data_IF_257843068752
#
_entry.id   IF_257843068752
#
_cell.length_a   1.000
_cell.length_b   1.000
_cell.length_c   1.000
_cell.angle_alpha   90.00
_cell.angle_beta   90.00
_cell.angle_gamma   90.00
#
_symmetry.space_group_name_H-M   'P 1'
#
loop_
_entity.id
_entity.type
_entity.pdbx_description
1 polymer ?
#
# COMPACT_ATOMS: atom_id res chain seq x y z
N UNK A 1 8.06 -17.57 -1.12
CA UNK A 1 8.32 -16.53 -0.29
C UNK A 1 7.73 -15.53 -0.70
N UNK A 2 9.11 -14.98 -1.54
CA UNK A 2 9.25 -13.39 -2.17
C UNK A 2 8.03 -13.12 -2.77
N UNK A 3 7.54 -13.62 -3.77
CA UNK A 3 6.25 -12.97 -4.56
C UNK A 3 4.81 -12.80 -3.38
N UNK A 4 4.78 -13.87 -2.13
CA UNK A 4 3.84 -13.52 -1.23
C UNK A 4 4.17 -11.99 -0.10
N UNK A 5 5.50 -11.88 0.04
CA UNK A 5 5.89 -10.05 0.22
C UNK A 5 6.04 -9.32 -0.30
N UNK A 6 6.11 -9.18 -1.67
CA UNK A 6 5.74 -8.69 -2.40
C UNK A 6 4.51 -8.08 -2.86
N UNK A 7 3.76 -9.11 -2.61
CA UNK A 7 2.03 -8.49 -3.03
C UNK A 7 1.73 -8.19 -1.90
N UNK A 8 2.03 -8.31 -0.70
CA UNK A 8 0.92 -7.75 0.94
C UNK A 8 2.01 -6.09 0.57
N UNK A 9 3.04 -6.35 0.14
CA UNK A 9 4.12 -4.49 0.33
C UNK A 9 3.52 -3.78 -0.54
N UNK A 10 2.84 -4.48 -1.89
CA UNK A 10 2.35 -3.41 -3.01
C UNK A 10 1.11 -3.24 -2.52
N UNK A 11 -0.06 -3.80 -2.02
CA UNK A 11 -1.24 -3.86 -2.17
C UNK A 11 -1.53 -3.39 -0.93
N UNK A 12 -0.69 -3.47 0.48
CA UNK A 12 -1.07 -2.31 1.23
C UNK A 12 -0.30 -1.07 1.28
N UNK A 13 0.51 -1.10 0.64
CA UNK A 13 1.05 0.28 0.15
C UNK A 13 0.28 1.19 -1.03
N UNK A 14 -0.24 0.21 -1.55
CA UNK A 14 -1.44 0.99 -2.82
C UNK A 14 -2.14 1.79 -1.89
N UNK A 15 -3.54 0.28 -0.89
CA UNK A 15 -4.87 0.49 -0.83
C UNK A 15 -4.81 1.19 -0.05
N UNK A 16 -3.96 1.47 1.43
CA UNK A 16 -4.13 2.37 2.35
C UNK A 16 -3.05 3.81 1.56
N UNK A 17 -2.20 3.91 0.43
CA UNK A 17 -1.50 4.91 0.22
C UNK A 17 -0.56 5.17 1.08
N UNK A 18 0.37 4.17 1.60
CA UNK A 18 1.27 4.28 2.57
C UNK A 18 2.44 4.78 1.57
N UNK A 19 3.82 5.91 2.07
CA UNK A 19 4.43 5.77 1.82
C UNK A 19 5.92 4.70 2.05
N UNK A 20 7.05 5.00 1.61
CA UNK A 20 8.16 3.07 1.79
C UNK A 20 8.16 2.93 3.36
N UNK A 21 8.58 4.40 4.14
CA UNK A 21 8.96 4.54 5.35
C UNK A 21 7.85 3.88 6.07
N UNK A 22 6.72 4.15 5.96
CA UNK A 22 5.52 3.68 6.70
C UNK A 22 4.98 2.41 6.37
N UNK A 23 5.76 1.88 5.38
CA UNK A 23 5.40 0.60 5.05
C UNK A 23 6.80 -0.64 6.06
N UNK A 24 7.90 0.43 5.64
CA UNK A 24 9.21 -0.70 6.56
C UNK A 24 8.80 -0.36 8.33
N UNK A 25 8.32 0.67 8.58
CA UNK A 25 8.07 0.78 10.17
C UNK A 25 6.96 0.10 10.49
N UNK A 26 5.64 -0.76 9.25
CA UNK A 26 5.09 -1.62 10.34
C UNK A 26 5.79 -2.80 11.38
N UNK A 27 4.82 -3.37 12.10
CA UNK A 27 5.42 -4.21 13.44
C UNK A 27 3.95 -5.16 13.32
N UNK A 28 4.25 -6.51 13.58
CA UNK A 28 3.71 -7.38 13.58
C UNK A 28 2.48 -7.13 15.07
N UNK A 29 3.22 -6.82 16.13
CA UNK A 29 2.35 -6.43 17.09
C UNK A 29 1.64 -5.27 16.88
N UNK A 30 1.71 -4.50 15.96
CA UNK A 30 1.09 -3.01 15.79
C UNK A 30 -0.22 -3.24 14.66
N UNK A 31 -0.29 -4.16 13.67
CA UNK A 31 -1.31 -4.40 13.55
C UNK A 31 -2.23 -5.58 13.67
N UNK A 32 -3.86 -5.16 13.57
CA UNK A 32 -4.92 -6.04 13.92
C UNK A 32 -5.24 -6.77 12.66
N UNK A 33 -5.36 -7.93 11.87
CA UNK A 33 -6.37 -7.95 10.66
C UNK A 33 -7.13 -9.00 11.27
N UNK A 34 -8.03 -8.66 10.76
CA UNK A 34 -9.45 -9.90 10.49
C UNK A 34 -9.83 -10.25 9.21
N UNK A 35 -9.63 -11.24 8.84
CA UNK A 35 -9.98 -11.76 7.67
C UNK A 35 -11.28 -11.71 7.16
N UNK A 36 -11.20 -10.75 5.81
CA UNK A 36 -13.06 -10.47 5.20
C UNK A 36 -13.31 -9.44 5.79
N UNK A 37 -13.12 -8.58 6.74
CA UNK A 37 -13.39 -7.43 8.13
C UNK A 37 -12.34 -6.20 7.17
N UNK A 38 -11.05 -6.41 7.91
CA UNK A 38 -10.18 -5.12 7.77
C UNK A 38 -9.15 -5.46 8.24
N UNK A 39 -8.13 -4.12 7.93
CA UNK A 39 -6.73 -4.67 8.69
C UNK A 39 -6.40 -2.73 9.30
N UNK A 40 -6.54 -2.59 10.60
CA UNK A 40 -5.43 -1.81 11.47
C UNK A 40 -4.43 -1.77 11.68
N UNK A 41 -3.84 -1.07 11.26
CA UNK A 41 -2.10 -0.81 11.10
C UNK A 41 -1.91 0.89 12.04
N UNK A 42 -1.67 0.07 13.59
CA UNK A 42 -0.96 1.73 14.13
C UNK A 42 0.52 1.68 14.06
N UNK A 43 1.01 3.02 13.54
CA UNK A 43 2.19 3.47 13.38
C UNK A 43 2.72 4.45 14.81
N UNK A 44 3.57 4.30 15.10
CA UNK A 44 3.89 5.02 16.45
C UNK A 44 4.74 6.85 15.64
N UNK A 45 4.81 6.61 14.93
CA UNK A 45 5.23 7.81 14.23
C UNK A 45 4.77 8.56 13.09
N UNK A 46 4.03 9.54 12.96
CA UNK A 46 3.74 9.76 11.62
C UNK A 46 4.71 11.06 11.57
N UNK A 47 5.02 11.61 9.95
CA UNK A 47 5.49 12.78 9.65
C UNK A 47 4.42 13.60 9.53
N UNK A 48 5.35 14.48 10.78
CA UNK A 48 4.67 15.76 11.16
C UNK A 48 3.63 15.77 12.23
N UNK A 49 3.94 14.25 12.95
CA UNK A 49 3.70 13.69 14.76
C UNK A 49 5.13 15.13 15.72
N UNK A 50 4.83 15.96 15.74
CA UNK A 50 5.55 16.44 16.92
C UNK A 50 5.49 15.87 18.27
N UNK A 51 4.67 15.54 18.47
CA UNK A 51 3.69 14.82 19.86
C UNK A 51 3.78 13.66 20.16
N UNK A 52 4.75 12.90 19.12
CA UNK A 52 4.51 11.22 19.15
C UNK A 52 3.00 10.36 19.38
N UNK A 53 2.22 11.22 19.07
CA UNK A 53 0.95 10.47 19.72
C UNK A 53 0.25 9.30 18.73
N UNK A 54 0.82 8.96 17.50
CA UNK A 54 0.99 7.70 16.46
C UNK A 54 -0.25 8.17 15.53
N UNK A 55 -0.31 6.74 14.81
CA UNK A 55 -1.52 7.14 14.20
C UNK A 55 -2.06 5.73 13.85
N UNK A 56 -3.49 5.43 13.86
CA UNK A 56 -3.71 4.50 13.66
C UNK A 56 -4.65 4.80 12.06
N UNK A 57 -4.31 3.78 11.07
CA UNK A 57 -5.12 3.62 10.09
C UNK A 57 -5.46 2.36 9.53
N UNK A 58 -6.26 2.08 8.75
CA UNK A 58 -7.70 1.55 8.59
C UNK A 58 -7.86 1.07 6.85
N UNK A 59 -8.09 -0.43 6.66
CA UNK A 59 -8.25 -0.79 5.46
C UNK A 59 -8.95 -1.44 5.00
N UNK A 60 -10.07 -1.63 4.40
CA UNK A 60 -11.07 -2.77 4.42
C UNK A 60 -11.02 -4.19 3.87
N UNK A 61 -10.83 -5.27 3.81
CA UNK A 61 -11.09 -6.19 3.30
C UNK A 61 -11.83 -5.93 1.75
N UNK A 62 -11.37 -6.32 0.45
CA UNK A 62 -11.59 -6.41 -0.86
C UNK A 62 -11.51 -7.98 -1.22
N UNK A 63 -12.85 -7.61 -2.41
CA UNK A 63 -13.01 -9.12 -3.01
C UNK A 63 -11.89 -9.80 -3.65
N UNK A 64 -11.29 -8.63 -4.75
CA UNK A 64 -10.00 -8.71 -5.58
C UNK A 64 -8.93 -7.76 -5.26
N UNK A 65 -7.31 -8.35 -4.97
CA UNK A 65 -6.40 -8.03 -4.81
C UNK A 65 -6.38 -7.63 -3.45
N UNK A 66 -6.22 -8.09 -2.32
CA UNK A 66 -7.02 -7.42 -1.13
C UNK A 66 -5.79 -7.07 -0.17
N UNK A 67 -5.76 -6.03 0.14
CA UNK A 67 -4.47 -5.65 1.16
C UNK A 67 -4.41 -6.94 2.63
N UNK A 68 -5.74 -6.77 3.16
CA UNK A 68 -6.09 -7.90 3.95
C UNK A 68 -5.59 -9.18 4.17
N UNK A 69 -6.20 -9.68 2.98
CA UNK A 69 -5.58 -11.12 2.48
C UNK A 69 -4.15 -11.47 1.81
N UNK A 70 -3.98 -10.30 1.68
CA UNK A 70 -2.54 -10.45 1.26
C UNK A 70 -1.00 -10.94 2.28
N UNK A 71 -1.88 -9.41 3.61
CA UNK A 71 -1.27 -9.55 4.50
C UNK A 71 -1.15 -10.97 5.40
N UNK A 72 -2.05 -11.16 5.75
CA UNK A 72 -2.63 -12.63 6.47
C UNK A 72 -1.68 -13.76 5.69
N UNK A 73 -1.51 -13.96 4.37
CA UNK A 73 -0.86 -15.08 3.29
C UNK A 73 0.77 -14.64 4.01
N UNK A 74 1.00 -13.30 3.98
CA UNK A 74 2.63 -12.82 4.07
C UNK A 74 3.17 -13.84 5.35
N UNK A 75 2.08 -12.98 6.68
CA UNK A 75 2.50 -13.54 8.33
C UNK A 75 2.71 -14.81 8.15
N UNK A 76 1.48 -15.51 7.71
CA UNK A 76 1.51 -16.95 7.96
C UNK A 76 2.61 -17.99 6.76
N UNK A 77 3.01 -17.53 5.68
CA UNK A 77 4.06 -18.02 4.61
C UNK A 77 5.73 -17.93 5.62
N UNK A 78 5.11 -16.45 6.08
CA UNK A 78 6.66 -15.94 6.69
C UNK A 78 7.07 -16.14 8.46
N UNK A 79 5.78 -17.23 9.02
CA UNK A 79 5.58 -17.55 10.27
C UNK A 79 6.02 -16.66 11.19
N UNK A 80 6.10 -15.22 10.60
CA UNK A 80 6.00 -13.95 11.48
C UNK A 80 4.94 -13.54 13.02
N UNK A 81 5.43 -13.47 14.28
CA UNK A 81 4.74 -13.40 15.28
C UNK A 81 5.34 -11.91 15.99
N UNK A 82 5.93 -11.36 15.37
CA UNK A 82 6.39 -9.92 16.22
C UNK A 82 7.39 -9.36 15.12
N UNK A 83 7.74 -8.06 15.58
CA UNK A 83 8.75 -7.68 14.97
C UNK A 83 8.28 -6.79 13.10
N UNK A 84 9.18 -6.54 12.48
CA UNK A 84 9.25 -6.01 11.40
C UNK A 84 8.50 -6.76 10.47
N UNK A 85 7.30 -6.46 9.76
CA UNK A 85 6.52 -6.64 9.31
C UNK A 85 7.25 -6.86 7.69
N UNK A 86 7.77 -6.61 7.24
CA UNK A 86 8.26 -6.73 5.92
C UNK A 86 9.85 -6.92 6.11
N UNK A 87 10.56 -7.67 5.76
CA UNK A 87 11.61 -8.27 6.12
C UNK A 87 12.78 -8.63 4.66
N UNK A 88 13.63 -8.82 4.63
CA UNK A 88 14.13 -9.01 3.90
C UNK A 88 14.12 -10.81 3.18
N UNK A 89 14.20 -11.33 2.01
CA UNK A 89 14.24 -12.49 1.61
C UNK A 89 15.47 -12.54 0.54
N UNK A 90 16.45 -13.52 0.80
CA UNK A 90 17.61 -14.08 0.39
C UNK A 90 16.92 -14.71 -1.03
N UNK A 91 18.48 -15.20 -1.64
CA UNK A 91 18.24 -15.86 -2.53
C UNK A 91 17.39 -17.02 -2.92
N UNK A 92 17.60 -17.96 -1.24
CA UNK A 92 17.57 -19.34 -0.79
C UNK A 92 16.28 -19.16 -0.15
N UNK A 93 15.84 -18.32 0.15
CA UNK A 93 13.97 -17.93 0.85
C UNK A 93 14.40 -17.71 2.22
N UNK A 94 15.53 -17.24 2.47
CA UNK A 94 15.92 -17.47 4.20
C UNK A 94 15.04 -15.64 4.78
N UNK A 95 14.56 -15.55 6.07
CA UNK A 95 14.35 -14.29 6.14
C UNK A 95 15.15 -13.31 6.39
N UNK A 96 15.32 -12.36 6.50
CA UNK A 96 16.67 -11.40 7.55
C UNK A 96 15.52 -10.97 8.83
N UNK A 97 16.57 -10.92 10.33
CA UNK A 97 15.89 -10.62 11.14
C UNK A 97 15.50 -9.10 11.48
N UNK A 98 16.06 -8.22 10.65
CA UNK A 98 15.59 -6.90 10.47
C UNK A 98 14.77 -6.65 9.13
N UNK A 99 14.28 -5.39 10.14
CA UNK A 99 13.07 -4.46 9.06
C UNK A 99 13.66 -4.09 7.47
N UNK A 100 13.01 -4.29 6.29
CA UNK A 100 13.19 -3.62 4.95
C UNK A 100 13.76 -2.34 5.22
N UNK A 101 14.81 -1.91 4.87
CA UNK A 101 15.24 -0.25 4.48
C UNK A 101 13.80 0.69 3.44
N UNK A 102 13.72 1.55 4.12
CA UNK A 102 12.48 2.67 3.13
C UNK A 102 13.15 2.37 1.49
N UNK A 103 14.88 2.59 1.35
CA UNK A 103 15.17 2.68 -0.14
C UNK A 103 15.04 1.32 -0.88
N UNK A 104 14.60 0.36 -0.03
CA UNK A 104 14.62 -1.35 -1.26
C UNK A 104 13.26 -1.38 -1.70
N UNK A 105 12.38 -0.37 -0.83
CA UNK A 105 11.38 -0.82 -1.61
C UNK A 105 10.72 -0.17 -3.14
N UNK A 106 12.00 0.72 -3.69
CA UNK A 106 11.42 0.46 -5.02
C UNK A 106 12.18 -0.08 -6.23
N UNK A 107 13.41 -0.54 -5.53
CA UNK A 107 13.98 -1.97 -6.32
C UNK A 107 12.47 -3.05 -5.85
N UNK A 108 12.28 -3.24 -5.28
CA UNK A 108 11.21 -4.13 -5.21
C UNK A 108 9.95 -4.04 -5.84
N UNK A 109 9.43 -3.18 -5.55
CA UNK A 109 8.53 -2.68 -6.57
C UNK A 109 9.18 -2.85 -8.26
N UNK A 110 10.11 -2.17 -9.01
CA UNK A 110 10.28 -2.19 -9.72
C UNK A 110 10.62 -3.99 -10.20
N UNK A 111 11.40 -4.59 -9.46
CA UNK A 111 11.04 -6.69 -9.67
C UNK A 111 10.08 -6.93 -9.88
N UNK A 112 9.28 -6.45 -8.90
CA UNK A 112 7.62 -7.25 -8.99
C UNK A 112 6.75 -6.67 -10.27
N UNK A 113 7.21 -5.90 -10.93
CA UNK A 113 6.44 -4.87 -12.00
C UNK A 113 7.11 -5.19 -13.38
N UNK A 114 8.08 -5.70 -12.93
CA UNK A 114 9.41 -6.22 -14.76
C UNK A 114 8.52 -7.91 -14.44
N UNK A 115 8.73 -8.89 -13.33
CA UNK A 115 8.02 -9.79 -13.58
C UNK A 115 6.39 -10.07 -13.80
N UNK A 116 5.78 -8.89 -14.29
CA UNK A 116 4.40 -9.00 -14.49
C UNK A 116 4.33 -8.50 -15.78
N UNK A 117 5.56 -8.06 -16.52
CA UNK A 117 5.65 -7.25 -17.81
C UNK A 117 5.64 -6.18 -17.85
N UNK A 118 5.51 -5.27 -16.62
CA UNK A 118 4.92 -4.21 -16.80
C UNK A 118 6.22 -3.07 -16.74
N UNK A 119 6.38 -2.03 -17.45
CA UNK A 119 7.36 -0.93 -17.68
C UNK A 119 8.10 -0.27 -16.24
N UNK A 120 9.12 -0.47 -15.47
CA UNK A 120 8.97 0.13 -14.69
C UNK A 120 9.75 0.82 -14.02
N UNK A 121 10.87 1.75 -15.39
CA UNK A 121 11.63 2.93 -14.97
C UNK A 121 11.05 3.79 -14.29
N UNK A 122 9.90 4.37 -14.90
CA UNK A 122 9.13 5.55 -14.19
C UNK A 122 8.43 5.25 -12.22
N UNK A 123 8.81 3.89 -11.86
CA UNK A 123 8.14 3.81 -10.58
C UNK A 123 9.07 4.45 -9.42
N UNK A 124 8.38 5.25 -9.00
CA UNK A 124 9.35 5.41 -7.81
C UNK A 124 8.40 5.43 -6.23
N UNK A 125 9.02 6.00 -4.91
CA UNK A 125 8.45 5.59 -3.63
C UNK A 125 7.53 6.08 -3.03
N UNK A 126 6.78 7.20 -3.81
CA UNK A 126 5.39 7.38 -4.04
C UNK A 126 4.63 7.63 -5.29
N UNK A 127 4.87 6.37 -6.12
CA UNK A 127 3.55 5.95 -7.00
C UNK A 127 2.54 4.95 -6.59
N UNK A 128 2.96 4.32 -5.09
CA UNK A 128 1.36 3.48 -4.54
C UNK A 128 0.92 4.50 -4.02
N UNK A 129 1.51 5.34 -3.41
CA UNK A 129 0.42 6.82 -2.83
C UNK A 129 -0.61 7.33 -4.23
N UNK A 130 0.56 7.65 -5.14
CA UNK A 130 -0.29 8.69 -5.78
C UNK A 130 -0.86 7.40 -6.77
N UNK A 131 -0.53 6.52 -7.58
CA UNK A 131 -1.65 5.74 -8.08
C UNK A 131 -3.26 5.52 -6.96
N UNK A 132 -3.16 5.35 -5.45
CA UNK A 132 -3.94 5.06 -4.86
C UNK A 132 -4.60 6.31 -4.98
N UNK A 133 -3.98 8.08 -4.87
CA UNK A 133 -5.00 9.52 -4.93
C UNK A 133 -6.06 9.02 -6.18
N UNK A 134 -5.05 8.72 -7.26
CA UNK A 134 -5.43 9.12 -8.16
C UNK A 134 -6.84 7.71 -8.96
N UNK A 135 -6.89 7.01 -8.33
CA UNK A 135 -7.60 5.70 -8.43
C UNK A 135 -8.96 6.06 -7.57
N UNK A 136 -8.75 6.91 -6.47
CA UNK A 136 -9.56 7.11 -5.42
C UNK A 136 -10.47 8.68 -5.82
N UNK A 137 -9.89 9.53 -6.42
CA UNK A 137 -10.46 10.68 -7.58
C UNK A 137 -10.87 9.92 -8.33
N UNK A 138 -10.75 9.62 -9.19
CA UNK A 138 -11.57 9.09 -10.60
C UNK A 138 -12.70 8.12 -10.09
N UNK A 139 -12.62 7.15 -8.88
CA UNK A 139 -13.97 6.55 -8.62
C UNK A 139 -15.03 7.44 -7.05
N UNK A 140 -14.55 8.77 -7.82
CA UNK A 140 -15.60 9.99 -7.10
C UNK A 140 -15.49 10.15 -5.77
N UNK A 141 -14.25 9.51 -4.97
CA UNK A 141 -14.44 10.12 -3.74
C UNK A 141 -14.08 11.66 -3.70
N UNK A 142 -14.36 12.54 -2.57
CA UNK A 142 -14.10 13.99 -2.22
C UNK A 142 -12.78 13.98 -1.97
N UNK A 143 -12.27 15.27 -1.79
CA UNK A 143 -11.15 15.72 -1.43
C UNK A 143 -10.70 15.47 0.51
N UNK A 144 -11.88 15.85 0.68
CA UNK A 144 -11.57 15.79 2.25
C UNK A 144 -11.94 14.09 2.75
N UNK A 145 -12.47 13.10 2.26
CA UNK A 145 -12.49 11.89 2.64
C UNK A 145 -11.40 11.52 2.00
N UNK A 146 -11.25 11.91 1.19
CA UNK A 146 -9.90 11.55 0.37
C UNK A 146 -8.46 11.43 1.37
N UNK A 147 -8.43 12.96 1.78
CA UNK A 147 -7.19 13.41 2.75
C UNK A 147 -7.26 12.73 4.62
N UNK A 148 -8.91 13.20 5.07
CA UNK A 148 -8.70 12.01 5.93
C UNK A 148 -8.22 10.28 5.80
N UNK A 149 -8.63 9.64 4.41
CA UNK A 149 -8.28 8.55 4.39
C UNK A 149 -6.52 8.30 4.50
N UNK A 150 -6.29 9.23 3.64
CA UNK A 150 -4.27 9.11 3.15
C UNK A 150 -4.04 9.57 4.08
N UNK A 151 -4.56 10.49 5.10
CA UNK A 151 -3.55 11.55 5.89
C UNK A 151 -2.93 12.19 5.49
N UNK A 152 -3.42 12.86 4.85
CA UNK A 152 -2.88 14.51 4.61
C UNK A 152 -3.81 15.45 5.65
N UNK A 153 -3.06 16.19 6.47
CA UNK A 153 -2.92 17.67 7.02
C UNK A 153 -3.38 18.87 6.39
N UNK A 154 -2.89 19.31 4.75
CA UNK A 154 -2.67 20.28 4.07
C UNK A 154 -3.36 19.60 2.57
N UNK A 155 -4.15 20.81 2.58
CA UNK A 155 -4.60 20.90 1.06
C UNK A 155 -3.76 20.67 0.29
N UNK A 156 -2.74 21.85 0.15
CA UNK A 156 -1.49 21.69 -1.36
C UNK A 156 -0.83 20.68 -1.19
N UNK A 157 -0.99 19.75 0.06
CA UNK A 157 -0.29 17.91 0.04
C UNK A 157 -1.04 17.50 -0.89
N UNK A 158 -2.38 17.59 -1.15
CA UNK A 158 -3.18 16.80 -1.23
C UNK A 158 -3.55 16.56 -2.97
N UNK A 159 -3.46 18.22 -3.29
CA UNK A 159 -3.32 18.94 -4.61
C UNK A 159 -2.24 18.07 -5.69
N UNK A 160 -1.61 18.35 -5.20
CA UNK A 160 0.01 17.85 -6.09
C UNK A 160 -0.13 16.60 -6.40
N UNK A 161 -1.26 15.23 -5.76
CA UNK A 161 -1.64 13.87 -6.17
C UNK A 161 -3.06 13.99 -6.79
N UNK A 162 -3.66 14.88 -7.30
CA UNK A 162 -5.25 14.99 -7.89
C UNK A 162 -4.75 15.56 -9.05
N UNK A 163 -3.94 16.53 -9.23
CA UNK A 163 -3.50 17.70 -10.44
C UNK A 163 -2.19 16.52 -11.32
N UNK A 164 -1.89 15.57 -10.80
CA UNK A 164 -0.84 14.98 -11.53
C UNK A 164 -1.16 14.59 -12.83
N UNK A 165 -1.23 14.50 -13.90
CA UNK A 165 -1.92 13.89 -14.98
C UNK A 165 -1.48 12.24 -15.32
N UNK A 166 -2.47 11.44 -15.46
CA UNK A 166 -2.72 10.44 -15.20
C UNK A 166 -1.45 9.80 -16.34
N UNK A 167 -0.54 8.75 -15.70
CA UNK A 167 0.91 8.51 -15.78
C UNK A 167 0.34 7.66 -17.71
N UNK A 168 0.76 8.35 -18.59
CA UNK A 168 0.84 7.72 -19.99
C UNK A 168 1.01 5.80 -19.95
N UNK A 169 0.37 5.68 -19.85
CA UNK A 169 0.58 4.02 -19.85
C UNK A 169 -0.42 3.77 -20.92
N UNK A 170 -0.51 2.96 -22.06
CA UNK A 170 -1.65 2.87 -23.24
C UNK A 170 -2.30 1.85 -22.33
N UNK A 171 -3.96 2.03 -22.46
CA UNK A 171 -5.10 1.59 -22.80
C UNK A 171 -5.11 1.62 -24.24
N UNK A 172 -5.04 0.74 -24.70
CA UNK A 172 -6.28 0.21 -25.53
C UNK A 172 -7.39 0.53 -25.56
N UNK A 173 -7.91 0.83 -26.00
CA UNK A 173 -9.66 0.68 -25.59
C UNK A 173 -10.48 -0.65 -26.18
N UNK A 174 -9.95 -1.57 -25.01
CA UNK A 174 -11.23 -2.88 -25.50
C UNK A 174 -12.17 -2.79 -24.69
N UNK A 175 -13.65 -2.71 -25.36
CA UNK A 175 -14.90 -2.93 -24.96
C UNK A 175 -15.10 -3.35 -23.63
N UNK A 176 -15.74 -2.95 -22.85
CA UNK A 176 -17.15 -2.54 -22.09
C UNK A 176 -17.19 -4.08 -21.32
N UNK A 177 -16.90 -4.29 -19.90
CA UNK A 177 -17.38 -4.93 -19.34
C UNK A 177 -17.22 -3.87 -17.63
N UNK A 178 -18.78 -3.11 -17.86
CA UNK A 178 -18.60 -2.60 -16.57
C UNK A 178 -18.34 -3.27 -15.26
N UNK A 179 -17.28 -3.09 -14.79
CA UNK A 179 -16.82 -3.59 -13.24
C UNK A 179 -17.70 -2.80 -11.95
N UNK A 180 -19.16 -4.08 -11.90
CA UNK A 180 -19.98 -3.81 -11.07
C UNK A 180 -19.19 -3.44 -9.99
N UNK A 181 -19.61 -2.18 -9.26
CA UNK A 181 -19.27 -2.05 -7.84
C UNK A 181 -18.60 -2.49 -7.15
N UNK A 182 -17.21 -1.86 -6.80
CA UNK A 182 -16.56 -1.73 -5.42
C UNK A 182 -17.16 -0.57 -4.36
N UNK A 183 -18.33 -1.39 -3.71
CA UNK A 183 -19.33 -0.24 -2.89
C UNK A 183 -18.16 0.19 -1.93
N UNK A 184 -18.72 1.58 -2.51
CA UNK A 184 -18.22 3.02 -2.07
C UNK A 184 -17.64 3.17 -0.23
N UNK A 185 -16.49 2.40 -0.49
CA UNK A 185 -15.87 2.93 1.35
C UNK A 185 -16.13 4.29 1.22
N UNK A 186 -16.85 4.91 2.44
CA UNK A 186 -16.89 4.36 3.81
C UNK A 186 -17.95 4.10 3.97
N UNK A 187 -17.55 3.33 5.40
CA UNK A 187 -18.55 4.06 6.33
C UNK A 187 -17.56 4.01 7.76
#
# INVERSE_FOLDING_TARGET
MRCRRDSALILLGFWRGFRSDELCRLQVQDVKAIARSGISLYLPRSKGDRDNLGRTYQTPALQRLCPVQAYIEWINCAALVRGPVFRAVDRWGNLGEEGLHANSVIPLLRQALQRAGIAAEHYTSHSLRRGFASWAHSNGWDLKSLMSYVGWRDIKSAMRYIDAAPFPGNLETGSGSKVSSIDKLPS
#
